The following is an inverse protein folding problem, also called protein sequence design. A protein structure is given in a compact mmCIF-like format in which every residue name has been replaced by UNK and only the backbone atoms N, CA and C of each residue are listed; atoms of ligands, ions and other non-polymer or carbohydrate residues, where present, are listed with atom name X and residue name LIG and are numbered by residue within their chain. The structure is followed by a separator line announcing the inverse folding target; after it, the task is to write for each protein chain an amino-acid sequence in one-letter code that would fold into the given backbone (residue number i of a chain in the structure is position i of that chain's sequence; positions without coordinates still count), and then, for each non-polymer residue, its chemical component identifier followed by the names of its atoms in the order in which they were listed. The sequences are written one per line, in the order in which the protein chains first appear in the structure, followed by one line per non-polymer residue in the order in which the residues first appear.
data_IF_026842855564
#
_entry.id   IF_026842855564
#
_cell.length_a   1.000
_cell.length_b   1.000
_cell.length_c   1.000
_cell.angle_alpha   90.00
_cell.angle_beta   90.00
_cell.angle_gamma   90.00
#
_symmetry.space_group_name_H-M   'P 1'
#
loop_
_entity.id
_entity.type
_entity.pdbx_description
1 polymer ?
#
# COMPACT_ATOMS: atom_id res chain seq x y z
N UNK A 1 24.06 -12.38 8.15
CA UNK A 1 23.10 -12.66 7.61
C UNK A 1 23.40 -14.29 7.19
N UNK A 2 24.53 -14.67 6.45
CA UNK A 2 24.66 -16.32 6.23
C UNK A 2 24.54 -17.06 7.21
N UNK A 3 24.78 -16.88 8.81
CA UNK A 3 24.41 -17.42 9.91
C UNK A 3 22.70 -17.45 10.28
N UNK A 4 22.25 -16.66 10.14
CA UNK A 4 20.65 -16.45 9.61
C UNK A 4 20.06 -17.47 9.07
N UNK A 5 20.45 -17.47 7.60
CA UNK A 5 20.23 -18.38 6.80
C UNK A 5 20.48 -19.67 6.96
N UNK A 6 21.65 -20.00 7.83
CA UNK A 6 21.99 -21.15 8.29
C UNK A 6 20.56 -21.58 9.08
N UNK A 7 20.71 -21.31 10.14
CA UNK A 7 19.53 -21.45 10.95
C UNK A 7 17.80 -21.19 10.75
N UNK A 8 17.12 -20.73 9.36
CA UNK A 8 16.60 -21.04 8.60
C UNK A 8 16.67 -22.54 7.65
N UNK A 9 17.72 -22.72 7.33
CA UNK A 9 17.67 -24.13 6.59
C UNK A 9 18.12 -25.22 7.60
N UNK A 10 18.36 -24.85 8.71
CA UNK A 10 18.64 -25.55 10.05
C UNK A 10 16.84 -26.19 10.77
N UNK A 11 16.25 -25.13 10.67
CA UNK A 11 14.57 -24.97 11.21
C UNK A 11 13.60 -26.43 9.78
N UNK A 12 14.28 -26.56 8.67
CA UNK A 12 13.48 -26.36 7.56
C UNK A 12 12.38 -25.13 7.06
N UNK A 13 12.85 -24.40 7.24
CA UNK A 13 11.92 -23.48 6.66
C UNK A 13 12.35 -23.16 5.44
N UNK A 14 13.48 -23.49 4.75
CA UNK A 14 14.16 -23.62 3.54
C UNK A 14 14.77 -24.52 3.44
N UNK A 15 14.22 -24.64 1.95
CA UNK A 15 15.22 -25.70 0.77
C UNK A 15 16.64 -25.66 0.70
N UNK A 16 17.07 -26.63 1.03
CA UNK A 16 18.87 -26.84 0.29
C UNK A 16 18.89 -25.61 -0.93
N UNK A 17 18.89 -25.77 -1.53
CA UNK A 17 18.36 -24.56 -3.40
C UNK A 17 18.25 -23.28 -2.86
N UNK A 18 17.21 -22.85 -2.03
CA UNK A 18 17.35 -22.16 -1.40
C UNK A 18 18.45 -21.32 -0.68
N UNK A 19 18.81 -21.78 0.52
CA UNK A 19 19.88 -21.65 1.26
C UNK A 19 21.37 -21.30 0.39
N UNK A 20 21.30 -21.93 -0.96
CA UNK A 20 22.67 -21.65 -1.76
C UNK A 20 22.35 -20.77 -2.53
N UNK A 21 21.34 -20.23 -3.07
CA UNK A 21 21.01 -19.28 -3.29
C UNK A 21 20.69 -17.89 -2.70
N UNK A 22 20.29 -17.78 -1.44
CA UNK A 22 20.44 -17.05 -0.36
C UNK A 22 21.63 -16.99 0.22
N UNK A 23 22.42 -18.02 0.34
CA UNK A 23 23.78 -17.72 0.83
C UNK A 23 24.71 -16.40 0.29
N UNK A 24 25.55 -15.59 0.80
CA UNK A 24 26.10 -14.61 0.76
C UNK A 24 27.71 -14.83 0.46
N UNK A 25 28.60 -14.63 -0.63
CA UNK A 25 30.13 -14.71 -1.01
C UNK A 25 30.45 -13.45 -0.63
N UNK A 26 31.48 -13.15 0.09
CA UNK A 26 32.08 -11.70 0.62
C UNK A 26 32.86 -11.17 -0.56
N UNK A 27 33.16 -12.00 -1.41
CA UNK A 27 33.11 -10.75 -3.06
C UNK A 27 31.93 -10.30 -3.53
N UNK A 28 30.99 -11.17 -3.05
CA UNK A 28 29.80 -10.72 -4.33
C UNK A 28 28.71 -9.07 -3.44
N UNK A 29 29.56 -8.58 -2.15
CA UNK A 29 28.70 -7.11 -1.33
C UNK A 29 29.37 -6.49 -1.46
N UNK A 30 29.18 -5.33 -1.35
CA UNK A 30 29.15 -3.87 -1.28
C UNK A 30 29.00 -3.66 -0.13
N UNK A 31 28.90 -2.27 0.34
CA UNK A 31 27.86 -0.93 1.66
C UNK A 31 27.49 -0.41 0.37
N UNK A 32 26.15 -0.42 0.34
CA UNK A 32 25.24 0.60 0.43
C UNK A 32 25.66 2.04 0.44
N UNK A 33 25.70 3.03 -0.76
CA UNK A 33 26.13 4.21 -1.00
C UNK A 33 24.68 5.15 -1.35
N UNK A 34 24.97 6.03 -0.09
CA UNK A 34 23.62 7.75 -0.26
C UNK A 34 23.82 8.18 -1.56
N UNK A 35 23.20 8.78 -1.65
CA UNK A 35 23.31 9.47 -3.12
C UNK A 35 21.81 10.62 -3.00
N UNK A 36 22.02 11.58 -3.78
CA UNK A 36 20.83 12.53 -3.46
C UNK A 36 20.49 12.81 -4.81
N UNK A 37 19.35 12.60 -5.26
CA UNK A 37 18.47 13.35 -6.80
C UNK A 37 18.14 14.47 -6.66
N UNK A 38 17.92 15.61 -7.06
CA UNK A 38 17.26 16.43 -7.44
C UNK A 38 16.09 16.34 -7.60
N UNK A 39 14.97 17.00 -6.93
CA UNK A 39 13.40 16.99 -7.44
C UNK A 39 13.36 18.31 -7.97
N UNK A 40 14.01 18.65 -9.78
CA UNK A 40 13.82 19.45 -10.61
C UNK A 40 12.20 20.21 -10.38
N UNK A 41 11.31 19.55 -10.63
CA UNK A 41 10.19 20.02 -10.77
C UNK A 41 9.49 20.69 -9.53
N UNK A 42 10.13 20.98 -8.35
CA UNK A 42 9.85 21.28 -7.46
C UNK A 42 10.45 22.58 -7.08
N UNK A 43 10.06 23.76 -6.16
CA UNK A 43 10.71 24.91 -6.20
C UNK A 43 11.45 24.88 -5.30
N UNK A 44 12.86 25.75 -5.26
CA UNK A 44 14.10 25.57 -4.61
C UNK A 44 14.59 23.98 -4.31
N UNK A 45 14.37 23.24 -5.92
CA UNK A 45 15.04 21.72 -6.24
C UNK A 45 15.36 21.04 -4.99
N UNK A 46 14.63 20.72 -4.31
CA UNK A 46 14.77 19.92 -2.76
C UNK A 46 15.44 18.18 -3.21
N UNK A 47 16.46 18.40 -2.82
CA UNK A 47 16.94 16.53 -2.72
C UNK A 47 16.04 15.49 -2.45
N UNK A 48 16.11 14.57 -2.80
CA UNK A 48 15.89 12.95 -2.62
C UNK A 48 16.84 11.85 -2.31
N UNK A 49 17.48 11.81 -1.14
CA UNK A 49 17.80 10.71 -0.51
C UNK A 49 17.35 9.38 -1.56
N UNK A 50 18.69 8.71 -1.95
CA UNK A 50 18.43 7.36 -2.68
C UNK A 50 19.36 6.65 -1.89
N UNK A 51 19.25 5.53 -1.49
CA UNK A 51 20.24 4.14 -1.42
C UNK A 51 20.43 3.44 -2.62
N UNK A 52 21.81 3.28 -2.91
CA UNK A 52 22.35 2.93 -3.91
C UNK A 52 23.01 1.44 -3.66
N UNK A 53 21.59 0.39 -3.84
CA UNK A 53 21.91 -1.28 -3.77
C UNK A 53 21.91 -1.94 -4.74
N UNK A 54 23.44 -1.86 -4.81
CA UNK A 54 23.64 -2.92 -6.35
C UNK A 54 24.27 -4.36 -5.66
N UNK A 55 24.84 -4.19 -4.59
CA UNK A 55 25.32 -5.42 -4.10
C UNK A 55 25.32 -5.69 -2.78
N UNK A 56 24.76 -5.23 -2.46
CA UNK A 56 23.66 -5.11 -0.97
C UNK A 56 23.53 -6.27 -0.41
N UNK A 57 23.93 -7.11 0.96
CA UNK A 57 23.45 -8.38 1.50
C UNK A 57 21.95 -8.19 1.56
N UNK A 58 21.38 -7.70 1.69
CA UNK A 58 19.95 -7.86 1.92
C UNK A 58 19.05 -8.28 0.23
N UNK A 59 20.25 -7.84 -0.80
CA UNK A 59 19.04 -8.26 -1.94
C UNK A 59 18.50 -9.32 -2.64
N UNK A 60 19.05 -10.41 -1.66
CA UNK A 60 18.86 -11.67 -2.00
C UNK A 60 17.61 -12.10 -1.42
N UNK A 61 17.37 -11.79 -0.23
CA UNK A 61 16.28 -12.18 0.75
C UNK A 61 15.52 -11.21 0.49
N UNK A 62 15.51 -9.69 0.37
CA UNK A 62 14.54 -8.98 0.18
C UNK A 62 14.16 -9.25 -1.47
N UNK A 63 14.49 -9.92 -2.15
CA UNK A 63 13.85 -10.72 -3.55
C UNK A 63 12.94 -11.81 -3.29
N UNK A 64 13.53 -13.08 -2.70
CA UNK A 64 12.84 -13.81 -2.17
C UNK A 64 12.04 -13.47 -0.97
N UNK A 65 11.62 -12.51 -1.02
CA UNK A 65 10.56 -12.23 0.37
C UNK A 65 9.68 -11.27 -0.74
N UNK A 66 10.13 -10.80 -1.78
CA UNK A 66 9.16 -10.18 -2.64
C UNK A 66 8.56 -11.38 -3.48
N UNK A 67 9.25 -11.96 -4.02
CA UNK A 67 8.61 -13.24 -4.88
C UNK A 67 7.54 -14.21 -3.78
N UNK A 68 8.00 -14.24 -2.16
CA UNK A 68 7.06 -15.18 -1.92
C UNK A 68 5.73 -14.10 -1.76
N UNK A 69 5.58 -12.99 -1.38
CA UNK A 69 4.43 -11.63 -0.61
C UNK A 69 3.67 -11.38 -1.45
N UNK A 70 4.32 -11.17 -3.28
CA UNK A 70 3.68 -10.51 -4.65
C UNK A 70 2.45 -11.57 -4.90
N UNK A 71 2.33 -12.92 -4.80
CA UNK A 71 1.11 -13.20 -5.08
C UNK A 71 -0.31 -12.78 -4.38
N UNK A 72 0.19 -12.47 -2.84
CA UNK A 72 -0.54 -11.78 -1.39
C UNK A 72 -0.90 -10.58 -1.92
N UNK A 73 -0.13 -9.56 -2.84
CA UNK A 73 0.08 -8.01 -2.39
C UNK A 73 -1.00 -8.16 -3.98
N UNK A 74 -0.91 -8.79 -4.92
CA UNK A 74 -1.12 -8.73 -6.45
C UNK A 74 -2.98 -9.08 -5.79
N UNK A 75 -3.49 -9.78 -5.32
CA UNK A 75 -4.75 -10.30 -4.99
C UNK A 75 -5.57 -9.47 -4.15
N UNK A 76 -4.75 -8.53 -3.40
CA UNK A 76 -5.49 -7.48 -2.36
C UNK A 76 -5.42 -6.05 -3.11
N UNK A 77 -4.09 -5.86 -4.04
CA UNK A 77 -3.70 -4.23 -4.68
C UNK A 77 -4.80 -4.30 -5.68
N UNK A 78 -5.44 -5.42 -6.68
CA UNK A 78 -6.10 -5.66 -7.49
C UNK A 78 -7.54 -4.88 -7.18
N UNK A 79 -7.90 -5.22 -6.67
CA UNK A 79 -8.93 -4.00 -5.85
C UNK A 79 -9.00 -3.18 -5.46
N UNK A 80 -8.03 -2.24 -5.02
CA UNK A 80 -7.46 -1.00 -4.62
C UNK A 80 -6.82 0.04 -4.90
N UNK A 81 -5.93 -0.43 -6.00
CA UNK A 81 -4.58 -0.01 -6.50
C UNK A 81 -4.58 0.11 -8.22
N UNK A 82 -4.57 1.14 -8.89
CA UNK A 82 -4.08 0.91 -10.12
C UNK A 82 -2.65 0.81 -10.55
N UNK A 83 -2.06 -0.40 -11.26
CA UNK A 83 -0.63 -0.52 -11.35
C UNK A 83 0.00 0.13 -12.65
N UNK A 84 -1.11 1.35 -13.54
CA UNK A 84 -0.17 1.92 -14.70
C UNK A 84 -0.91 3.35 -15.08
N UNK A 85 -0.29 4.35 -15.22
CA UNK A 85 -0.52 5.71 -15.34
C UNK A 85 -1.21 5.84 -16.75
N UNK A 86 -1.67 4.87 -17.48
CA UNK A 86 -2.13 5.16 -18.95
C UNK A 86 -3.63 4.30 -18.27
N UNK A 87 -3.45 3.12 -17.45
CA UNK A 87 -4.98 2.61 -16.57
C UNK A 87 -5.56 3.74 -15.81
N UNK A 88 -4.89 4.98 -14.73
CA UNK A 88 -5.67 5.67 -14.31
C UNK A 88 -6.09 6.51 -15.26
N UNK A 89 -5.40 6.92 -16.42
CA UNK A 89 -6.29 8.23 -17.29
C UNK A 89 -7.10 7.07 -18.19
N UNK A 90 -7.00 6.25 -18.62
CA UNK A 90 -8.33 5.30 -19.11
C UNK A 90 -9.76 5.44 -18.02
N UNK A 91 -9.32 4.72 -16.82
CA UNK A 91 -10.44 4.22 -16.20
C UNK A 91 -10.82 5.86 -15.47
N UNK A 92 -10.32 7.13 -15.40
CA UNK A 92 -10.73 8.45 -15.34
C UNK A 92 -11.82 9.08 -16.38
N UNK A 93 -11.45 8.99 -17.80
CA UNK A 93 -12.13 9.15 -18.60
C UNK A 93 -13.34 8.61 -19.45
N UNK A 94 -13.02 6.62 -19.24
CA UNK A 94 -14.46 6.17 -19.09
C UNK A 94 -15.44 6.59 -18.08
N UNK A 95 -14.81 6.68 -16.80
CA UNK A 95 -15.41 7.16 -15.69
C UNK A 95 -16.18 8.89 -16.22
N UNK A 96 -15.84 9.41 -16.20
CA UNK A 96 -15.91 11.06 -17.05
C UNK A 96 -17.50 11.46 -17.82
N UNK A 97 -17.21 10.28 -18.55
CA UNK A 97 -18.01 10.47 -20.20
C UNK A 97 -19.57 9.96 -19.05
N UNK A 98 -20.39 9.58 -18.26
CA UNK A 98 -21.72 8.83 -18.06
C UNK A 98 -21.74 9.77 -16.36
N UNK A 99 -20.42 9.79 -15.63
CA UNK A 99 -20.50 10.25 -14.42
C UNK A 99 -20.34 11.93 -13.85
N UNK A 100 -19.99 12.74 -14.69
CA UNK A 100 -19.49 13.65 -14.29
C UNK A 100 -20.74 14.46 -14.11
N UNK A 101 -20.95 15.19 -12.81
CA UNK A 101 -22.34 15.99 -12.59
C UNK A 101 -21.92 17.39 -12.15
N UNK A 102 -22.79 18.31 -12.03
CA UNK A 102 -22.20 19.66 -11.48
C UNK A 102 -22.24 19.86 -9.64
N UNK A 103 -22.57 18.29 -9.10
CA UNK A 103 -21.94 18.49 -7.55
C UNK A 103 -20.65 17.32 -7.32
N UNK A 104 -20.03 17.14 -8.65
CA UNK A 104 -18.60 16.16 -9.04
C UNK A 104 -17.42 17.36 -7.89
N UNK A 105 -17.45 16.53 -6.94
CA UNK A 105 -16.00 17.25 -6.05
C UNK A 105 -14.79 15.99 -6.57
N UNK A 106 -13.82 16.62 -7.19
CA UNK A 106 -13.01 15.90 -7.51
C UNK A 106 -11.78 16.42 -6.30
N UNK A 107 -11.04 15.64 -6.03
CA UNK A 107 -10.18 15.37 -4.60
C UNK A 107 -8.71 14.54 -4.81
N UNK A 108 -7.57 15.21 -4.92
CA UNK A 108 -6.34 14.66 -4.95
C UNK A 108 -5.57 14.30 -3.67
N UNK A 109 -5.05 13.28 -3.02
CA UNK A 109 -3.55 13.59 -2.03
C UNK A 109 -2.82 12.70 -2.46
N UNK A 110 -1.43 13.20 -1.66
CA UNK A 110 -0.33 13.24 -1.59
C UNK A 110 0.15 12.59 -0.28
N UNK A 111 0.68 11.29 -0.66
CA UNK A 111 1.65 10.58 0.99
C UNK A 111 2.98 11.34 0.54
N UNK A 112 3.01 12.20 1.53
CA UNK A 112 4.10 12.77 2.02
C UNK A 112 5.28 12.01 1.79
N UNK A 113 6.57 11.75 1.56
CA UNK A 113 8.08 10.78 2.13
C UNK A 113 7.17 10.03 2.21
N UNK A 114 6.81 9.04 1.67
CA UNK A 114 6.04 7.08 2.10
C UNK A 114 7.28 6.94 2.42
N UNK A 115 8.36 6.61 1.74
CA UNK A 115 9.49 5.61 1.97
C UNK A 115 9.96 6.09 2.87
N UNK A 116 10.63 7.03 3.12
CA UNK A 116 10.88 7.51 4.44
C UNK A 116 10.11 7.91 5.99
N UNK A 117 8.95 7.81 5.74
CA UNK A 117 8.46 7.81 7.03
C UNK A 117 7.30 6.46 7.03
N UNK A 118 7.84 5.74 6.40
CA UNK A 118 7.13 4.19 6.48
C UNK A 118 7.52 3.82 7.59
N UNK A 119 6.32 3.29 8.76
CA UNK A 119 6.41 2.86 10.43
C UNK A 119 7.08 1.63 9.89
N UNK A 120 8.25 1.42 10.24
CA UNK A 120 8.67 -0.16 10.39
C UNK A 120 8.28 -1.18 10.82
N UNK A 121 7.76 -1.07 12.30
CA UNK A 121 6.77 -1.92 13.20
C UNK A 121 5.44 -2.59 12.45
N UNK A 122 5.13 -1.34 12.61
CA UNK A 122 3.49 -1.53 11.67
C UNK A 122 3.38 -2.02 10.19
N UNK A 123 4.41 -1.99 9.67
CA UNK A 123 4.88 -2.78 8.15
C UNK A 123 5.03 -3.95 8.46
N UNK A 124 5.40 -4.55 9.22
CA UNK A 124 5.78 -5.89 9.96
C UNK A 124 4.44 -6.45 10.48
N UNK A 125 3.73 -6.10 11.28
CA UNK A 125 2.14 -6.44 11.83
C UNK A 125 1.35 -6.22 10.21
N UNK A 126 1.70 -5.40 9.85
CA UNK A 126 0.52 -5.55 8.63
C UNK A 126 0.52 -6.70 8.11
N UNK A 127 1.59 -7.40 7.35
CA UNK A 127 2.28 -8.49 7.02
C UNK A 127 1.52 -9.77 7.47
N UNK A 128 1.83 -9.56 9.33
CA UNK A 128 1.20 -10.75 9.52
C UNK A 128 -0.68 -10.60 9.38
N UNK A 129 -1.05 -9.62 9.82
CA UNK A 129 -1.73 -9.64 9.46
C UNK A 129 -3.17 -9.54 7.71
N UNK A 130 -2.59 -9.71 7.19
CA UNK A 130 -2.82 -9.90 5.57
C UNK A 130 -3.57 -11.15 5.55
N UNK A 131 -3.17 -12.24 6.04
CA UNK A 131 -3.60 -13.27 5.50
C UNK A 131 -4.83 -13.29 6.88
N UNK A 132 -5.08 -12.64 8.23
CA UNK A 132 -5.99 -12.87 9.31
C UNK A 132 -7.36 -11.56 8.15
N UNK A 133 -6.64 -10.53 7.57
CA UNK A 133 -7.86 -9.56 7.19
C UNK A 133 -8.56 -10.22 6.15
N UNK A 134 -7.61 -11.04 5.29
CA UNK A 134 -8.18 -11.87 3.93
C UNK A 134 -9.38 -13.13 4.57
N UNK A 135 -9.11 -13.62 5.60
CA UNK A 135 -9.93 -14.97 6.00
C UNK A 135 -10.90 -14.34 7.30
N UNK A 136 -11.04 -13.24 7.75
CA UNK A 136 -11.28 -12.99 8.80
C UNK A 136 -11.83 -11.27 8.58
N UNK A 137 -12.86 -11.28 8.14
CA UNK A 137 -13.70 -10.15 8.64
C UNK A 137 -14.71 -10.67 9.92
N UNK A 138 -14.26 -9.88 10.90
CA UNK A 138 -15.25 -9.87 12.08
C UNK A 138 -15.55 -8.53 12.62
N UNK A 139 -17.17 -8.25 12.88
CA UNK A 139 -17.31 -7.12 13.68
C UNK A 139 -18.24 -7.21 14.75
N UNK A 140 -18.26 -5.90 15.73
CA UNK A 140 -19.03 -6.25 16.75
C UNK A 140 -20.36 -5.67 16.40
N UNK A 141 -21.49 -5.88 16.78
CA UNK A 141 -22.78 -5.76 17.21
C UNK A 141 -23.47 -5.85 18.96
N UNK A 142 -23.29 -4.91 19.62
CA UNK A 142 -24.53 -5.53 20.91
C UNK A 142 -23.33 -5.94 21.70
N UNK A 143 -21.84 -5.65 21.34
CA UNK A 143 -21.02 -6.70 22.72
C UNK A 143 -20.70 -8.04 22.19
N UNK A 144 -21.93 -8.60 20.81
CA UNK A 144 -20.99 -9.61 20.50
C UNK A 144 -20.32 -9.97 19.52
N UNK A 145 -19.29 -10.27 19.11
CA UNK A 145 -18.01 -10.36 17.76
C UNK A 145 -18.56 -11.56 16.81
N UNK A 146 -19.24 -11.13 15.48
CA UNK A 146 -19.76 -11.96 14.45
C UNK A 146 -19.10 -11.96 13.25
N UNK A 147 -18.80 -13.16 12.83
CA UNK A 147 -17.90 -13.50 11.33
C UNK A 147 -18.55 -12.85 10.65
N UNK A 148 -18.42 -12.40 9.67
CA UNK A 148 -19.18 -12.14 8.12
C UNK A 148 -18.50 -13.12 7.40
N UNK A 149 -19.56 -14.14 7.29
CA UNK A 149 -19.57 -15.06 6.24
C UNK A 149 -19.88 -14.41 4.63
N UNK A 150 -20.46 -13.31 4.35
CA UNK A 150 -20.72 -12.80 3.13
C UNK A 150 -20.87 -10.95 2.90
N UNK A 151 -20.23 -10.74 2.47
CA UNK A 151 -20.25 -9.35 1.57
C UNK A 151 -18.92 -8.69 2.50
N UNK A 152 -18.59 -7.59 2.76
CA UNK A 152 -17.23 -7.12 3.57
C UNK A 152 -17.76 -5.67 3.76
N UNK A 153 -17.12 -5.05 4.97
CA UNK A 153 -16.87 -4.05 5.90
C UNK A 153 -17.28 -3.25 4.79
N UNK A 154 -17.81 -1.75 5.39
CA UNK A 154 -18.30 -0.53 4.67
C UNK A 154 -16.86 0.39 4.61
N UNK A 155 -16.24 0.02 3.50
CA UNK A 155 -14.88 0.46 3.22
C UNK A 155 -14.81 1.71 2.55
N UNK A 156 -14.62 2.63 2.88
CA UNK A 156 -14.49 3.86 2.11
C UNK A 156 -14.73 4.00 0.51
N UNK A 157 -14.00 3.20 0.05
CA UNK A 157 -14.00 2.63 -1.37
C UNK A 157 -15.27 2.36 -2.08
N UNK A 158 -15.99 1.11 -1.11
CA UNK A 158 -17.87 0.86 -1.44
C UNK A 158 -18.53 2.08 -1.23
N UNK A 159 -18.45 3.01 -0.39
CA UNK A 159 -18.84 4.58 -0.14
C UNK A 159 -18.93 5.30 -0.94
N UNK A 160 -17.92 5.59 -1.56
CA UNK A 160 -17.30 6.16 -3.22
C UNK A 160 -17.74 5.55 -4.43
N UNK A 161 -18.06 4.53 -4.26
CA UNK A 161 -18.46 3.55 -5.54
C UNK A 161 -20.15 3.64 -5.38
N UNK A 162 -20.80 3.72 -4.33
CA UNK A 162 -22.18 3.70 -3.74
C UNK A 162 -22.57 5.55 -4.36
N UNK A 163 -21.71 6.10 -4.34
CA UNK A 163 -21.80 7.45 -4.95
C UNK A 163 -21.75 7.75 -6.30
N UNK A 164 -21.85 6.88 -7.20
CA UNK A 164 -21.16 7.15 -8.59
C UNK A 164 -19.52 7.67 -8.84
N UNK A 165 -18.89 7.73 -7.60
CA UNK A 165 -18.12 8.26 -7.23
C UNK A 165 -16.49 6.95 -7.91
N UNK A 166 -15.47 7.74 -8.39
CA UNK A 166 -14.11 7.24 -8.62
C UNK A 166 -13.80 6.82 -7.55
N UNK A 167 -12.63 5.78 -6.94
CA UNK A 167 -11.61 6.15 -6.02
C UNK A 167 -10.24 5.29 -7.32
N UNK A 168 -9.15 5.75 -6.94
CA UNK A 168 -8.40 5.59 -7.67
C UNK A 168 -6.90 5.69 -7.07
N UNK A 169 -6.00 5.03 -6.27
CA UNK A 169 -4.95 4.52 -5.95
C UNK A 169 -3.47 4.37 -7.00
N UNK A 170 -2.58 5.44 -6.87
CA UNK A 170 -1.26 5.01 -7.83
C UNK A 170 -0.48 5.25 -7.00
N UNK A 171 0.46 3.84 -6.58
CA UNK A 171 1.70 4.30 -5.45
C UNK A 171 1.05 4.97 -4.35
N UNK A 172 1.65 6.70 -4.02
CA UNK A 172 1.74 7.67 -3.62
C UNK A 172 0.52 8.50 -3.64
N UNK A 173 -0.21 8.39 -4.44
CA UNK A 173 -1.38 9.39 -5.42
C UNK A 173 -2.80 8.69 -5.10
N UNK A 174 -3.44 9.39 -4.37
CA UNK A 174 -4.77 8.70 -4.42
C UNK A 174 -5.63 10.24 -4.91
N UNK A 175 -6.37 9.33 -5.79
CA UNK A 175 -7.74 10.45 -6.58
C UNK A 175 -8.77 10.11 -6.33
N UNK A 176 -9.48 10.96 -5.26
CA UNK A 176 -11.11 10.85 -5.53
C UNK A 176 -12.24 11.27 -6.09
N UNK A 177 -13.14 10.83 -6.63
CA UNK A 177 -14.22 11.78 -7.01
C UNK A 177 -15.85 11.23 -6.35
N UNK A 178 -16.33 11.97 -5.86
CA UNK A 178 -17.66 11.70 -5.02
C UNK A 178 -18.74 12.71 -6.01
N UNK A 179 -20.05 12.22 -6.08
CA UNK A 179 -21.25 12.76 -6.33
C UNK A 179 -22.04 12.90 -5.48
N UNK A 180 -21.62 12.96 -4.01
CA UNK A 180 -22.14 13.47 -3.23
C UNK A 180 -23.04 14.76 -3.17
N UNK A 181 -24.24 15.19 -2.80
CA UNK A 181 -24.66 16.86 -2.46
C UNK A 181 -23.81 17.41 -1.54
N UNK A 182 -23.16 18.50 -1.42
CA UNK A 182 -22.03 18.80 -0.71
C UNK A 182 -22.41 19.00 0.99
N UNK A 183 -23.80 19.20 1.37
CA UNK A 183 -24.09 18.97 2.74
C UNK A 183 -24.11 17.22 3.40
N UNK A 184 -23.87 16.24 2.17
CA UNK A 184 -23.76 15.06 2.78
C UNK A 184 -22.32 14.82 3.32
N UNK A 185 -21.58 15.22 1.84
CA UNK A 185 -19.53 15.47 1.78
C UNK A 185 -19.37 15.98 3.37
N UNK A 186 -19.68 17.07 3.83
CA UNK A 186 -19.89 17.55 5.39
C UNK A 186 -20.26 16.97 6.60
N UNK A 187 -21.59 16.26 6.53
CA UNK A 187 -21.45 15.55 7.50
C UNK A 187 -20.88 14.37 7.30
N UNK A 188 -20.11 13.66 6.39
CA UNK A 188 -19.22 12.80 6.45
C UNK A 188 -17.69 12.94 6.80
N UNK A 189 -17.25 14.20 6.93
CA UNK A 189 -16.17 14.50 6.92
C UNK A 189 -16.18 14.87 8.32
N UNK A 190 -17.24 15.84 8.89
CA UNK A 190 -17.80 15.50 10.29
C UNK A 190 -17.78 14.18 11.14
N UNK A 191 -18.17 13.18 10.34
CA UNK A 191 -18.03 11.99 10.96
C UNK A 191 -16.86 11.25 10.88
N UNK A 192 -15.95 11.27 10.21
CA UNK A 192 -14.39 10.83 10.60
C UNK A 192 -13.96 11.79 11.26
N UNK A 193 -13.85 12.89 11.44
CA UNK A 193 -13.19 13.77 12.44
C UNK A 193 -13.41 13.58 13.63
N UNK A 194 -14.41 12.75 14.01
CA UNK A 194 -15.20 12.17 15.40
C UNK A 194 -14.36 10.97 15.34
N UNK A 195 -14.05 10.24 14.94
CA UNK A 195 -13.73 8.67 14.70
C UNK A 195 -12.41 8.46 15.38
N UNK A 196 -11.39 9.42 15.30
CA UNK A 196 -10.32 9.30 15.44
C UNK A 196 -9.64 10.59 16.19
N UNK A 197 -8.79 10.70 17.48
CA UNK A 197 -8.46 12.02 17.76
C UNK A 197 -7.09 12.12 17.68
N UNK A 198 -6.15 11.14 16.64
CA UNK A 198 -5.26 11.67 16.35
C UNK A 198 -5.16 12.31 14.72
N UNK A 199 -6.28 12.67 14.89
CA UNK A 199 -6.45 13.03 13.09
C UNK A 199 -6.83 14.90 13.57
N UNK A 200 -6.34 15.44 14.50
CA UNK A 200 -6.21 16.63 14.69
C UNK A 200 -4.94 17.43 14.83
#
# INVERSE_FOLDING_TARGET
MNKIIMLFRLSNWITQKQYEQLSIRPNEVELAHLNYLPKAHKPGTPLRPIVFELKHPAIKISKFLDELLRPLFDKISSNTTVTSRTEVIKQLHEWSKHNICQETLPGTMNVMDLYTMMPQIEGILSIRKIRFVVQNNYFSYNGKYDHQVRGGAMDIVKQIKNSDGLYLRYTDDICITINWPIQHVYKQIDRWNKFDQNIK
#
